data_IF_479102425803
#
_entry.id   IF_479102425803
#
_cell.length_a   1.000
_cell.length_b   1.000
_cell.length_c   1.000
_cell.angle_alpha   90.00
_cell.angle_beta   90.00
_cell.angle_gamma   90.00
#
_symmetry.space_group_name_H-M   'P 1'
#
loop_
_entity.id
_entity.type
_entity.pdbx_description
1 polymer ?
#
# COMPACT_ATOMS: atom_id res chain seq x y z
N UNK A 1 -3.55 19.84 13.18
CA UNK A 1 -1.84 18.74 12.49
C UNK A 1 -1.96 17.73 13.36
N UNK A 2 -2.14 16.46 12.77
CA UNK A 2 -2.06 15.40 13.79
C UNK A 2 -0.41 15.65 13.51
N UNK A 3 0.72 15.20 14.52
CA UNK A 3 2.46 15.17 14.61
C UNK A 3 2.71 13.41 15.61
N UNK A 4 3.74 13.03 14.48
CA UNK A 4 3.88 11.64 16.00
C UNK A 4 4.37 12.16 16.91
N UNK A 5 4.22 11.85 17.76
CA UNK A 5 4.73 11.90 19.14
C UNK A 5 6.37 12.04 19.78
N UNK A 6 6.91 11.07 18.58
CA UNK A 6 8.25 10.85 18.79
C UNK A 6 8.84 11.78 17.61
N UNK A 7 8.67 12.84 17.17
CA UNK A 7 9.13 14.06 16.44
C UNK A 7 9.74 14.88 17.48
N UNK A 8 10.87 14.52 17.97
CA UNK A 8 11.65 15.83 18.60
C UNK A 8 11.88 17.23 17.41
N UNK A 9 11.25 18.68 18.52
CA UNK A 9 10.71 19.82 18.11
C UNK A 9 11.24 20.03 16.83
N UNK A 10 12.74 19.70 15.86
CA UNK A 10 13.84 19.76 15.26
C UNK A 10 13.39 19.26 13.80
N UNK A 11 12.64 17.99 13.73
CA UNK A 11 12.41 17.52 11.94
C UNK A 11 11.16 18.33 11.44
N UNK A 12 11.35 19.89 11.14
CA UNK A 12 10.60 20.17 9.93
C UNK A 12 10.02 19.56 8.97
N UNK A 13 9.55 18.51 8.82
CA UNK A 13 9.38 17.88 7.42
C UNK A 13 7.53 18.38 7.30
N UNK A 14 7.26 19.30 6.02
CA UNK A 14 5.46 18.99 6.28
C UNK A 14 4.84 17.93 6.35
N UNK A 15 4.77 17.87 7.71
CA UNK A 15 3.43 17.17 7.93
C UNK A 15 1.93 16.91 7.49
N UNK A 16 1.08 16.49 7.11
CA UNK A 16 0.20 16.44 6.41
C UNK A 16 -1.01 17.27 6.81
N UNK A 17 -1.33 18.54 6.60
CA UNK A 17 -2.45 19.69 6.69
C UNK A 17 -3.65 19.29 5.97
N UNK A 18 -4.75 18.97 6.94
CA UNK A 18 -5.81 19.34 6.25
C UNK A 18 -6.42 20.61 6.81
N UNK A 19 -7.01 21.28 5.46
CA UNK A 19 -7.90 22.83 6.30
C UNK A 19 -9.43 22.17 7.04
N UNK A 20 -9.20 22.60 7.77
CA UNK A 20 -10.18 22.75 8.64
C UNK A 20 -11.49 23.69 8.92
N UNK A 21 -12.87 23.88 9.20
CA UNK A 21 -13.91 25.10 9.67
C UNK A 21 -13.15 25.22 10.83
N UNK A 22 -12.78 26.71 10.93
CA UNK A 22 -12.18 27.59 12.04
C UNK A 22 -13.20 27.24 13.61
N UNK A 23 -12.97 26.49 14.73
CA UNK A 23 -13.62 26.11 15.70
C UNK A 23 -14.34 24.82 15.76
N UNK A 24 -13.98 24.07 15.04
CA UNK A 24 -14.03 22.43 14.75
C UNK A 24 -13.36 22.15 15.94
N UNK A 25 -13.89 21.06 16.93
CA UNK A 25 -13.00 20.54 17.85
C UNK A 25 -13.42 19.02 17.94
N UNK A 26 -11.94 18.63 18.43
CA UNK A 26 -11.76 16.73 18.34
C UNK A 26 -13.28 16.18 19.06
N UNK A 27 -13.55 15.42 19.08
CA UNK A 27 -14.79 14.89 20.18
C UNK A 27 -14.48 13.52 20.05
N UNK A 28 -13.84 12.94 19.47
CA UNK A 28 -13.08 11.31 19.54
C UNK A 28 -12.48 10.61 18.45
N UNK A 29 -11.04 9.85 18.90
CA UNK A 29 -10.52 8.66 17.56
C UNK A 29 -11.20 7.92 18.22
N UNK A 30 -10.91 6.89 17.03
CA UNK A 30 -12.01 5.52 17.18
C UNK A 30 -10.88 4.27 16.95
N UNK A 31 -10.87 3.78 18.03
CA UNK A 31 -9.91 2.52 18.50
C UNK A 31 -9.86 1.89 17.42
N UNK A 32 -8.65 1.64 16.57
CA UNK A 32 -7.91 0.31 15.84
C UNK A 32 -8.65 1.13 14.12
N UNK A 33 -8.51 2.24 14.41
CA UNK A 33 -9.30 2.45 12.78
C UNK A 33 -8.36 4.11 12.56
N UNK A 34 -8.17 4.38 11.22
CA UNK A 34 -7.74 6.21 11.00
C UNK A 34 -9.03 6.79 11.29
N UNK A 35 -10.41 6.96 11.68
CA UNK A 35 -11.27 7.43 12.08
C UNK A 35 -11.01 8.43 13.11
N UNK A 36 -11.39 9.64 12.99
CA UNK A 36 -11.13 10.76 13.95
C UNK A 36 -12.55 11.54 14.28
N UNK A 37 -13.46 12.05 14.56
CA UNK A 37 -14.84 12.85 14.48
C UNK A 37 -14.51 13.67 15.69
N UNK A 38 -15.15 14.75 14.71
CA UNK A 38 -14.71 16.38 14.98
C UNK A 38 -16.32 17.11 14.77
N UNK A 39 -16.21 18.13 15.94
CA UNK A 39 -17.78 18.65 15.95
C UNK A 39 -17.68 20.00 15.27
N UNK A 40 -18.11 20.34 14.06
CA UNK A 40 -17.91 21.43 13.55
C UNK A 40 -18.64 22.70 14.24
N UNK A 41 -18.33 24.11 14.41
CA UNK A 41 -18.99 24.95 14.79
C UNK A 41 -20.54 25.36 14.93
N UNK A 42 -20.96 24.52 13.46
CA UNK A 42 -22.67 24.48 13.21
C UNK A 42 -23.21 23.63 14.50
N UNK A 43 -22.42 22.42 15.02
CA UNK A 43 -23.41 21.53 15.87
C UNK A 43 -22.72 19.92 15.42
N UNK A 44 -22.98 19.99 13.93
CA UNK A 44 -22.52 18.68 13.01
C UNK A 44 -21.49 17.93 13.71
N UNK A 45 -21.20 16.56 13.45
CA UNK A 45 -20.27 15.64 13.64
C UNK A 45 -19.37 15.37 12.14
N UNK A 46 -18.67 15.90 12.15
CA UNK A 46 -17.72 15.47 10.37
C UNK A 46 -16.63 14.30 10.64
N UNK A 47 -16.61 13.32 10.50
CA UNK A 47 -15.46 11.94 10.58
C UNK A 47 -14.81 12.30 9.34
N UNK A 48 -13.64 12.43 9.97
CA UNK A 48 -12.44 11.89 9.14
C UNK A 48 -11.22 11.61 9.33
N UNK A 49 -10.82 11.08 7.88
CA UNK A 49 -9.22 10.07 7.95
C UNK A 49 -8.38 10.31 7.83
N UNK A 50 -7.36 10.95 8.72
CA UNK A 50 -6.03 11.56 8.24
C UNK A 50 -5.27 10.72 7.84
N UNK A 51 -4.69 11.14 6.56
CA UNK A 51 -3.94 9.98 5.81
C UNK A 51 -2.27 9.42 6.52
N UNK A 52 -1.88 10.57 7.35
CA UNK A 52 -0.82 9.85 8.50
C UNK A 52 -1.45 8.04 9.27
N UNK A 53 -2.69 8.55 9.78
CA UNK A 53 -2.92 7.25 10.45
C UNK A 53 -3.65 5.99 10.22
N UNK A 54 -4.09 6.68 8.56
CA UNK A 54 -4.36 5.24 7.71
C UNK A 54 -2.80 4.55 7.76
N UNK A 55 -2.03 5.61 6.80
CA UNK A 55 -0.47 4.95 6.49
C UNK A 55 0.05 3.96 7.90
N UNK A 56 -0.54 4.59 8.80
CA UNK A 56 0.17 4.06 10.43
C UNK A 56 -0.72 2.46 10.23
N UNK A 57 -1.54 2.13 10.06
CA UNK A 57 -2.66 1.23 10.30
C UNK A 57 -2.19 0.08 9.22
N UNK A 58 -1.81 0.57 8.07
CA UNK A 58 -1.70 -0.28 7.43
C UNK A 58 -0.01 -1.00 7.63
N UNK A 59 0.69 -0.27 7.67
CA UNK A 59 2.36 -0.43 8.54
C UNK A 59 2.13 -1.66 9.14
N UNK A 60 1.17 -1.51 10.41
CA UNK A 60 0.45 -2.89 11.68
C UNK A 60 -0.61 -3.89 10.75
N UNK A 61 -1.02 -3.74 9.72
CA UNK A 61 -1.65 -4.79 8.62
C UNK A 61 -0.67 -5.76 8.25
N UNK A 62 0.70 -4.75 7.63
CA UNK A 62 1.66 -5.83 7.21
C UNK A 62 2.28 -6.59 7.63
N UNK A 63 3.01 -6.04 8.62
CA UNK A 63 3.30 -6.14 9.74
C UNK A 63 2.89 -7.39 10.23
N UNK A 64 1.67 -7.48 10.30
CA UNK A 64 0.46 -9.05 10.67
C UNK A 64 0.15 -9.99 9.81
N UNK A 65 1.23 -9.47 8.93
CA UNK A 65 0.94 -10.44 7.30
C UNK A 65 -0.78 -10.08 6.94
N UNK A 66 -1.74 -9.50 7.11
CA UNK A 66 -3.17 -8.89 6.89
C UNK A 66 -3.42 -8.14 5.75
N UNK A 67 -3.13 -8.86 4.86
CA UNK A 67 -2.55 -8.34 3.34
C UNK A 67 -3.94 -7.49 2.98
N UNK A 68 -5.32 -8.71 3.24
CA UNK A 68 -6.32 -8.01 2.92
C UNK A 68 -7.01 -6.56 3.07
N UNK A 69 -6.66 -6.67 4.72
CA UNK A 69 -7.26 -5.59 5.45
C UNK A 69 -6.20 -4.34 5.20
N UNK A 70 -5.12 -4.47 4.64
CA UNK A 70 -4.07 -3.48 4.03
C UNK A 70 -4.57 -2.71 2.67
N UNK A 71 -5.03 -4.02 1.59
CA UNK A 71 -5.10 -3.63 0.40
C UNK A 71 -6.12 -2.81 0.49
N UNK A 72 -7.78 -3.34 1.35
CA UNK A 72 -9.10 -2.65 1.29
C UNK A 72 -8.76 -1.58 1.63
N UNK A 73 -8.08 -1.08 2.24
CA UNK A 73 -7.73 0.20 3.53
C UNK A 73 -7.14 1.45 2.32
N UNK A 74 -5.58 0.99 1.52
CA UNK A 74 -5.04 1.27 0.42
C UNK A 74 -6.43 1.77 -0.56
N UNK A 75 -6.88 0.75 -1.30
CA UNK A 75 -8.27 0.70 -2.12
C UNK A 75 -9.31 1.94 -2.03
N UNK A 76 -9.62 1.43 -0.88
CA UNK A 76 -10.88 2.70 -0.44
C UNK A 76 -10.37 4.39 0.13
N UNK A 77 -9.05 4.00 0.34
CA UNK A 77 -8.75 5.97 0.35
C UNK A 77 -8.02 6.47 -0.33
N UNK A 78 -7.63 5.66 -1.77
CA UNK A 78 -6.69 6.22 -2.37
C UNK A 78 -5.37 6.04 -2.44
N UNK A 79 -4.71 5.60 -1.66
CA UNK A 79 -3.46 4.86 -1.56
C UNK A 79 -2.61 4.35 -2.40
N UNK A 80 -1.76 5.12 -2.37
CA UNK A 80 -0.77 4.17 -3.58
C UNK A 80 -0.10 2.95 -3.10
N UNK A 81 -0.43 1.75 -3.76
CA UNK A 81 -0.73 -0.02 -3.43
C UNK A 81 0.95 -0.32 -3.57
N UNK A 82 1.99 0.52 -4.01
CA UNK A 82 3.40 0.54 -4.06
C UNK A 82 3.22 0.27 -2.28
N UNK A 83 2.87 0.52 -1.29
CA UNK A 83 3.08 0.41 0.04
C UNK A 83 2.52 -1.10 0.61
N UNK A 84 2.65 -2.05 -0.21
CA UNK A 84 2.38 -3.01 0.04
C UNK A 84 3.53 -3.68 -0.24
N UNK A 85 4.45 -3.41 -0.78
CA UNK A 85 5.71 -3.70 -1.01
C UNK A 85 7.08 -3.00 -0.91
N UNK A 86 6.93 -1.86 -1.02
CA UNK A 86 8.06 -0.74 -0.50
C UNK A 86 8.37 -0.52 0.98
N UNK A 87 7.82 -1.37 1.60
CA UNK A 87 8.16 -0.80 3.43
C UNK A 87 9.03 -1.83 3.42
N UNK A 88 8.65 -3.08 2.77
CA UNK A 88 9.94 -4.23 3.14
C UNK A 88 9.65 -5.64 1.87
N UNK A 89 10.49 -5.16 1.00
CA UNK A 89 10.04 -5.77 -0.80
C UNK A 89 10.11 -7.26 -0.31
N UNK A 90 11.47 -7.49 0.54
CA UNK A 90 12.03 -8.73 0.79
C UNK A 90 11.11 -9.92 1.85
N UNK A 91 10.27 -8.85 2.66
CA UNK A 91 9.41 -9.95 3.09
C UNK A 91 7.99 -9.98 2.26
N UNK A 92 7.56 -9.45 1.62
CA UNK A 92 6.93 -9.11 1.21
C UNK A 92 7.31 -10.33 -0.49
N UNK A 93 7.92 -10.62 -0.78
CA UNK A 93 8.34 -11.79 -1.73
C UNK A 93 8.27 -12.59 -1.10
N UNK A 94 8.92 -13.14 0.41
CA UNK A 94 8.69 -14.15 1.02
C UNK A 94 7.58 -14.69 1.23
N UNK A 95 6.62 -13.67 1.64
CA UNK A 95 5.23 -14.42 1.96
C UNK A 95 4.16 -13.79 0.81
N UNK A 96 4.88 -14.06 -0.36
CA UNK A 96 3.57 -13.62 -1.70
C UNK A 96 2.37 -14.33 -1.56
N UNK A 97 2.92 -15.80 -1.56
CA UNK A 97 1.23 -16.95 -1.34
C UNK A 97 0.13 -16.08 -0.51
N UNK A 98 0.58 -16.08 0.47
CA UNK A 98 -0.27 -15.45 1.46
C UNK A 98 -1.01 -13.95 0.90
N UNK A 99 -0.56 -13.10 0.46
CA UNK A 99 -0.86 -12.21 0.04
C UNK A 99 -1.92 -12.72 -1.47
N UNK A 100 -1.75 -13.44 -2.21
CA UNK A 100 -2.79 -13.88 -3.62
C UNK A 100 -3.58 -14.61 -2.86
N UNK A 101 -3.36 -15.22 -1.53
CA UNK A 101 -4.62 -16.05 -0.94
C UNK A 101 -6.16 -15.61 -0.11
N UNK A 102 -4.97 -14.07 -0.05
CA UNK A 102 -6.36 -13.67 0.87
C UNK A 102 -6.85 -12.66 -0.35
N UNK A 103 -5.98 -11.67 -1.38
CA UNK A 103 -6.52 -10.87 -2.71
C UNK A 103 -7.35 -12.25 -3.38
N UNK A 104 -8.28 -13.14 -2.98
CA UNK A 104 -9.04 -13.94 -3.67
C UNK A 104 -9.87 -13.92 -5.39
N UNK A 105 -10.14 -12.40 -5.23
CA UNK A 105 -10.76 -11.94 -6.30
C UNK A 105 -9.43 -11.32 -7.31
N UNK A 106 -9.57 -11.96 -8.82
CA UNK A 106 -8.42 -11.62 -10.01
C UNK A 106 -8.37 -9.95 -9.97
N UNK A 107 -9.57 -9.40 -10.20
CA UNK A 107 -9.89 -7.81 -10.80
C UNK A 107 -9.07 -6.91 -9.54
N UNK A 108 -8.92 -7.62 -8.38
CA UNK A 108 -8.48 -6.68 -7.22
C UNK A 108 -6.99 -7.12 -7.17
N UNK A 109 -6.08 -8.37 -8.06
CA UNK A 109 -5.10 -8.41 -8.03
C UNK A 109 -4.37 -7.69 -9.70
N UNK A 110 -5.65 -7.86 -10.51
CA UNK A 110 -5.37 -6.84 -12.00
C UNK A 110 -4.88 -5.14 -11.56
N UNK A 111 -5.53 -4.76 -10.39
CA UNK A 111 -5.59 -3.70 -10.22
C UNK A 111 -3.90 -2.88 -9.28
N UNK A 112 -3.70 -4.20 -8.46
CA UNK A 112 -2.74 -4.17 -7.71
C UNK A 112 -1.44 -4.14 -8.85
N UNK A 113 -1.82 -4.95 -9.97
CA UNK A 113 -0.60 -5.36 -10.89
C UNK A 113 -0.38 -3.63 -11.79
N UNK A 114 -1.36 -3.35 -12.30
CA UNK A 114 -1.51 -2.31 -13.04
C UNK A 114 -1.18 -0.70 -12.49
N UNK A 115 -1.08 -0.73 -11.01
CA UNK A 115 -0.97 0.11 -10.09
C UNK A 115 0.51 0.37 -9.76
N UNK A 116 1.16 -0.76 -9.36
CA UNK A 116 2.86 -1.26 -9.14
C UNK A 116 3.63 -0.09 -9.74
N UNK A 117 4.36 0.66 -9.78
CA UNK A 117 5.84 1.25 -10.44
C UNK A 117 6.76 1.20 -9.64
N UNK A 118 7.81 1.11 -10.86
CA UNK A 118 9.46 1.32 -10.18
C UNK A 118 9.89 2.75 -9.71
N UNK A 119 8.94 2.96 -8.74
CA UNK A 119 9.02 4.26 -7.51
C UNK A 119 9.33 3.26 -6.28
N UNK A 120 9.65 4.37 -5.32
CA UNK A 120 9.83 3.88 -3.89
C UNK A 120 8.83 4.89 -3.60
N UNK A 121 7.92 4.84 -2.96
CA UNK A 121 6.87 5.77 -1.96
C UNK A 121 6.87 5.79 -1.04
N UNK A 122 7.65 5.14 -0.12
CA UNK A 122 8.18 5.13 1.36
C UNK A 122 9.46 6.32 1.28
N UNK A 123 10.11 6.85 0.25
CA UNK A 123 10.95 7.75 -0.07
C UNK A 123 10.90 8.75 -0.38
N UNK A 124 9.54 9.10 -1.46
CA UNK A 124 8.91 10.47 -2.04
C UNK A 124 7.92 10.85 -1.38
N UNK A 125 6.56 9.92 -1.78
CA UNK A 125 5.32 10.41 -1.34
C UNK A 125 4.56 10.58 0.30
N UNK A 126 5.37 9.32 0.91
CA UNK A 126 5.38 8.90 1.76
C UNK A 126 6.58 9.36 3.27
N UNK A 127 7.56 9.69 2.97
CA UNK A 127 8.60 10.25 3.82
C UNK A 127 8.25 10.58 5.20
N UNK A 128 8.01 11.35 5.26
CA UNK A 128 7.41 12.34 6.06
C UNK A 128 6.63 11.53 7.12
N UNK A 129 5.79 10.05 6.65
CA UNK A 129 5.16 9.39 7.57
C UNK A 129 6.26 8.30 8.35
N UNK A 130 7.13 7.85 7.46
CA UNK A 130 8.54 6.59 7.53
C UNK A 130 9.66 7.37 7.88
N UNK A 131 9.43 8.29 8.82
CA UNK A 131 11.01 9.20 9.09
C UNK A 131 11.61 8.30 10.58
N UNK A 132 12.40 7.30 9.94
CA UNK A 132 13.72 7.01 10.68
C UNK A 132 13.37 6.46 12.47
N UNK A 133 13.27 5.24 12.75
CA UNK A 133 13.31 4.07 13.32
C UNK A 133 13.65 2.82 12.70
N UNK A 134 14.44 2.25 12.40
CA UNK A 134 15.19 1.20 12.04
C UNK A 134 14.11 0.07 11.13
N UNK A 135 14.29 -0.50 10.52
CA UNK A 135 14.32 -1.36 9.61
C UNK A 135 13.54 -1.24 7.72
N UNK A 136 14.11 -0.68 6.76
CA UNK A 136 14.43 -0.99 6.03
C UNK A 136 15.80 -1.41 5.60
N UNK A 137 16.31 -2.88 6.00
CA UNK A 137 17.21 -2.82 5.72
C UNK A 137 17.10 -3.80 3.96
N UNK A 138 16.72 -3.07 3.04
CA UNK A 138 17.16 -2.65 1.94
C UNK A 138 18.73 -3.72 1.75
N UNK A 139 18.51 -5.06 0.74
CA UNK A 139 19.94 -5.27 0.50
C UNK A 139 20.55 -4.40 -0.33
N UNK A 140 21.51 -3.49 -0.73
CA UNK A 140 22.34 -2.71 -1.42
C UNK A 140 22.34 -3.21 -2.45
N UNK A 141 21.42 -4.09 -3.03
CA UNK A 141 21.18 -4.65 -4.41
C UNK A 141 19.99 -4.28 -4.76
N UNK A 142 18.77 -3.74 -4.20
CA UNK A 142 17.46 -3.50 -4.76
C UNK A 142 17.57 -2.34 -5.50
N UNK A 143 17.60 -2.93 -6.74
CA UNK A 143 17.48 -1.91 -7.86
C UNK A 143 15.56 -1.71 -8.27
N UNK A 144 15.25 -0.66 -7.87
CA UNK A 144 13.91 0.04 -7.71
C UNK A 144 13.15 0.11 -9.25
N UNK A 145 14.15 0.35 -10.37
CA UNK A 145 14.11 0.12 -11.55
C UNK A 145 13.50 -1.61 -12.17
N UNK A 146 14.02 -1.95 -10.93
CA UNK A 146 13.87 -3.91 -11.34
C UNK A 146 12.61 -3.96 -10.37
N UNK A 147 12.20 -3.39 -9.73
CA UNK A 147 10.80 -3.89 -8.78
C UNK A 147 9.85 -4.56 -9.41
N UNK A 148 9.56 -3.74 -10.28
CA UNK A 148 7.97 -4.30 -11.04
C UNK A 148 7.99 -5.11 -11.51
N UNK A 149 9.22 -6.22 -12.23
CA UNK A 149 10.15 -7.06 -13.02
C UNK A 149 10.14 -7.87 -12.10
N UNK A 150 10.67 -7.93 -10.67
CA UNK A 150 11.02 -9.13 -9.59
C UNK A 150 9.55 -9.45 -9.31
N UNK A 151 8.47 -8.65 -8.88
CA UNK A 151 7.37 -8.90 -8.39
C UNK A 151 6.76 -10.04 -9.25
N UNK A 152 6.74 -8.68 -10.69
CA UNK A 152 5.70 -10.05 -11.60
C UNK A 152 6.12 -11.62 -11.90
N UNK A 153 7.74 -11.63 -11.58
CA UNK A 153 8.31 -12.43 -11.66
C UNK A 153 7.91 -13.63 -11.03
N UNK A 154 7.51 -13.68 -9.89
CA UNK A 154 7.41 -14.05 -8.94
C UNK A 154 5.46 -14.58 -8.87
N UNK A 155 4.92 -13.66 -9.07
CA UNK A 155 3.08 -13.63 -9.07
C UNK A 155 3.33 -14.63 -10.46
N UNK A 156 4.10 -14.06 -11.52
CA UNK A 156 3.60 -15.75 -12.23
C UNK A 156 3.71 -16.85 -12.18
N UNK A 157 5.25 -17.07 -11.04
CA UNK A 157 5.40 -18.47 -10.21
C UNK A 157 4.41 -19.18 -9.40
N UNK A 158 3.38 -18.00 -9.09
CA UNK A 158 2.77 -18.02 -8.05
C UNK A 158 1.57 -18.93 -8.75
N UNK A 159 0.75 -17.62 -9.58
CA UNK A 159 0.00 -17.88 -10.17
C UNK A 159 -0.05 -19.30 -11.56
N UNK A 160 0.81 -19.55 -11.50
CA UNK A 160 1.32 -21.15 -12.70
C UNK A 160 1.10 -22.45 -11.98
N UNK A 161 0.99 -22.13 -9.82
CA UNK A 161 0.88 -23.09 -9.33
C UNK A 161 -0.61 -23.28 -8.79
N UNK A 162 -2.16 -21.96 -9.34
CA UNK A 162 -3.00 -21.85 -9.07
C UNK A 162 -3.88 -22.16 -9.70
N UNK A 163 -5.03 -22.04 -9.80
CA UNK A 163 -6.28 -22.34 -10.42
C UNK A 163 -6.65 -21.49 -11.70
N UNK A 164 -7.30 -21.78 -13.15
CA UNK A 164 -7.81 -21.03 -14.23
C UNK A 164 -8.20 -19.26 -13.72
N UNK A 165 -8.61 -19.92 -12.39
CA UNK A 165 -9.18 -17.94 -11.96
C UNK A 165 -8.26 -16.95 -11.85
N UNK A 166 -7.08 -17.30 -12.21
CA UNK A 166 -5.66 -16.52 -12.22
C UNK A 166 -5.27 -16.28 -13.77
N UNK A 167 -5.85 -16.33 -14.41
CA UNK A 167 -5.57 -16.46 -15.95
C UNK A 167 -5.46 -15.11 -16.00
N UNK A 168 -6.29 -13.98 -15.99
CA UNK A 168 -6.21 -12.71 -16.05
C UNK A 168 -5.17 -11.92 -15.24
N UNK A 169 -4.82 -12.21 -14.22
CA UNK A 169 -3.89 -11.25 -13.44
C UNK A 169 -2.54 -11.61 -14.11
N UNK A 170 -2.51 -12.90 -14.69
CA UNK A 170 -1.18 -13.95 -15.17
C UNK A 170 -0.86 -12.92 -16.27
N UNK A 171 -1.75 -12.89 -17.53
CA UNK A 171 -1.75 -12.06 -18.90
C UNK A 171 -1.43 -10.76 -18.59
N UNK A 172 -1.98 -9.62 -17.52
CA UNK A 172 -2.20 -8.45 -17.29
C UNK A 172 -0.02 -8.52 -16.64
N UNK A 173 0.26 -9.34 -15.77
CA UNK A 173 2.02 -9.90 -15.82
C UNK A 173 2.76 -9.88 -16.95
N UNK A 174 2.64 -10.49 -17.53
CA UNK A 174 3.28 -10.55 -19.24
C UNK A 174 3.03 -9.50 -19.68
N UNK A 175 2.48 -8.86 -20.13
CA UNK A 175 1.82 -7.65 -20.81
C UNK A 175 2.71 -6.71 -19.83
N UNK A 176 2.59 -6.11 -18.80
CA UNK A 176 3.44 -5.53 -18.44
C UNK A 176 4.85 -5.21 -17.89
N UNK A 177 5.23 -6.44 -18.26
CA UNK A 177 6.30 -7.27 -18.36
C UNK A 177 7.09 -6.72 -19.75
N UNK A 178 6.21 -6.53 -20.67
CA UNK A 178 6.45 -6.51 -22.34
C UNK A 178 6.43 -8.14 -23.11
N UNK A 179 6.48 -9.20 -22.35
CA UNK A 179 6.62 -10.48 -22.72
C UNK A 179 5.13 -10.66 -23.51
N UNK A 180 4.78 -10.05 -24.50
CA UNK A 180 3.66 -10.03 -25.47
C UNK A 180 3.55 -11.28 -26.00
N UNK A 181 4.45 -12.12 -26.74
CA UNK A 181 4.18 -13.37 -26.83
C UNK A 181 3.59 -14.28 -25.72
N UNK A 182 4.23 -14.51 -24.88
CA UNK A 182 3.90 -15.03 -23.87
C UNK A 182 2.71 -14.82 -23.17
N UNK A 183 2.06 -13.41 -23.23
CA UNK A 183 0.60 -13.21 -23.43
C UNK A 183 -0.25 -14.04 -24.33
N UNK A 184 0.22 -13.71 -25.59
CA UNK A 184 -0.61 -14.64 -26.89
C UNK A 184 -1.15 -15.87 -26.89
N UNK A 185 -0.02 -16.51 -26.24
CA UNK A 185 0.29 -17.70 -26.04
C UNK A 185 -1.01 -18.56 -25.29
N UNK A 186 -1.01 -17.72 -23.94
CA UNK A 186 -2.83 -18.25 -23.34
C UNK A 186 -3.63 -17.54 -24.06
N UNK A 187 -3.58 -16.92 -25.00
CA UNK A 187 -5.50 -15.90 -25.39
C UNK A 187 -5.51 -17.61 -26.45
N UNK A 188 -4.83 -17.76 -27.28
CA UNK A 188 -4.77 -19.04 -28.12
C UNK A 188 -4.72 -20.46 -27.69
N UNK A 189 -5.00 -20.78 -26.89
CA UNK A 189 -4.62 -21.99 -26.50
C UNK A 189 -6.55 -21.92 -25.78
#
# INVERSE_FOLDING_TARGET
HFVKLIDHADSRLPIESRRMERGARRVTMVNESSKCVFQLPRGNLEVIHPRLLSIHLIGDFLDNRQYWLAFDLLRKQRINLNLIVDPDPKKFLEHLNEFVSQISNPQWLNLFITDLQNEDVTRTMYAGNYERGQLSVYPDAYEVAGKVHGVFGKLIEVFKKQDKEFELPKITCYVQKGLIENALAFIWT
#
